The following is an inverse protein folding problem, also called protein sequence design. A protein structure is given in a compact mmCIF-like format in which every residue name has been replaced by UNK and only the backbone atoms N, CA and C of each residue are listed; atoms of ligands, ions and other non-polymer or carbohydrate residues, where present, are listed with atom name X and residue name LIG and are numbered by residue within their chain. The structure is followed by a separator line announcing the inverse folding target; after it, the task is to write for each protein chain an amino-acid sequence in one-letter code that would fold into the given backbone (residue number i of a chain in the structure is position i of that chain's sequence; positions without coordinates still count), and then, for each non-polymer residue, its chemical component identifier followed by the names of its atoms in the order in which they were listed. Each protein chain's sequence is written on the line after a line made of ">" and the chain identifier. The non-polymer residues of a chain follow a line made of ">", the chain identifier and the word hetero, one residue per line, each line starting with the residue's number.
data_IF_319377260461
#
_entry.id   IF_319377260461
#
_cell.length_a   1.000
_cell.length_b   1.000
_cell.length_c   1.000
_cell.angle_alpha   90.00
_cell.angle_beta   90.00
_cell.angle_gamma   90.00
#
_symmetry.space_group_name_H-M   'P 1'
#
loop_
_entity.id
_entity.type
_entity.pdbx_description
1 polymer ?
#
# COMPACT_ATOMS: atom_id res chain seq x y z
N UNK A 1 9.99 8.62 -5.96
CA UNK A 1 11.13 7.16 -4.91
C UNK A 1 12.40 8.55 -4.52
N UNK A 2 13.32 8.30 -3.46
CA UNK A 2 14.72 9.02 -3.11
C UNK A 2 15.28 7.64 -4.39
N UNK A 3 16.61 7.88 -5.06
CA UNK A 3 17.37 7.32 -5.73
C UNK A 3 18.13 6.25 -5.01
N UNK A 4 17.82 6.57 -3.51
CA UNK A 4 19.08 5.52 -2.87
C UNK A 4 18.39 4.52 -2.22
N UNK A 5 16.89 3.56 -2.70
CA UNK A 5 16.80 2.51 -2.09
C UNK A 5 16.16 1.53 -2.94
N UNK A 6 17.14 1.03 -3.02
CA UNK A 6 17.01 -0.57 -4.09
C UNK A 6 16.05 -1.68 -3.47
N UNK A 7 14.85 -1.31 -4.04
CA UNK A 7 13.69 -2.12 -3.84
C UNK A 7 13.35 -3.76 -3.22
N UNK A 8 14.41 -4.29 -4.16
CA UNK A 8 15.08 -5.98 -3.96
C UNK A 8 15.42 -6.20 -3.10
N UNK A 9 16.28 -5.23 -2.33
CA UNK A 9 17.04 -5.35 -0.80
C UNK A 9 15.84 -5.20 0.24
N UNK A 10 14.84 -4.92 0.02
CA UNK A 10 13.93 -4.63 1.26
C UNK A 10 12.59 -5.32 0.71
N UNK A 11 12.26 -6.12 0.18
CA UNK A 11 10.61 -6.75 -0.61
C UNK A 11 11.16 -8.25 -1.03
N UNK A 12 10.46 -9.37 -0.54
CA UNK A 12 11.06 -10.42 -1.10
C UNK A 12 9.41 -11.04 -1.24
N UNK A 13 9.10 -11.72 -2.60
CA UNK A 13 7.83 -12.12 -3.32
C UNK A 13 7.95 -13.52 -1.93
N UNK A 14 7.19 -14.26 -2.40
CA UNK A 14 7.01 -15.67 -1.80
C UNK A 14 6.83 -16.81 -2.79
N UNK A 15 7.61 -18.25 -2.95
CA UNK A 15 7.72 -19.03 -3.99
C UNK A 15 6.58 -19.21 -4.96
N UNK A 16 5.52 -18.82 -4.58
CA UNK A 16 4.03 -18.56 -4.84
C UNK A 16 3.47 -17.36 -5.75
N UNK A 17 4.08 -16.55 -5.23
CA UNK A 17 3.78 -14.99 -5.54
C UNK A 17 3.22 -14.76 -4.92
N UNK A 18 2.06 -14.80 -4.49
CA UNK A 18 0.90 -14.72 -3.57
C UNK A 18 1.22 -13.49 -3.07
N UNK A 19 2.48 -13.30 -2.16
CA UNK A 19 2.58 -12.56 -1.38
C UNK A 19 4.09 -11.39 -1.12
N UNK A 20 4.05 -10.62 -1.04
CA UNK A 20 5.90 -9.96 -0.60
C UNK A 20 5.53 -9.08 0.59
N UNK A 21 6.76 -10.15 0.79
CA UNK A 21 7.26 -9.71 2.51
C UNK A 21 8.68 -8.93 2.86
N UNK A 22 8.50 -8.59 3.70
CA UNK A 22 9.55 -7.80 4.11
C UNK A 22 11.32 -8.40 4.38
N UNK A 23 12.04 -8.15 3.43
CA UNK A 23 13.73 -8.42 3.96
C UNK A 23 13.85 -8.48 5.48
N UNK A 24 14.21 -9.87 6.17
CA UNK A 24 14.77 -9.65 7.09
C UNK A 24 16.34 -9.48 7.38
N UNK A 25 16.71 -8.57 8.01
CA UNK A 25 18.15 -8.83 7.88
C UNK A 25 19.06 -9.55 9.37
N UNK A 26 18.21 -9.84 10.12
CA UNK A 26 18.28 -10.59 11.38
C UNK A 26 18.66 -12.16 11.75
N UNK A 27 18.32 -12.73 10.34
CA UNK A 27 17.93 -14.22 10.44
C UNK A 27 19.85 -14.45 9.70
N UNK A 28 20.66 -14.20 10.07
CA UNK A 28 22.15 -14.62 9.68
C UNK A 28 22.43 -15.99 10.14
N UNK A 29 22.85 -17.03 9.74
CA UNK A 29 23.94 -17.61 9.67
C UNK A 29 25.21 -16.57 8.22
N UNK A 30 26.39 -16.16 9.13
CA UNK A 30 27.35 -15.59 7.85
C UNK A 30 27.82 -15.81 6.78
N UNK A 31 27.66 -15.32 5.72
CA UNK A 31 28.22 -15.55 4.00
C UNK A 31 27.31 -15.63 3.40
N UNK A 32 26.70 -15.13 2.27
CA UNK A 32 26.82 -14.88 1.42
C UNK A 32 24.73 -14.88 1.36
N UNK A 33 24.58 -13.67 0.84
CA UNK A 33 23.14 -13.02 0.33
C UNK A 33 21.55 -13.74 0.21
N UNK A 34 21.84 -14.40 1.24
CA UNK A 34 20.31 -15.09 1.64
C UNK A 34 19.76 -14.21 2.52
N UNK A 35 18.32 -13.18 1.72
CA UNK A 35 17.27 -12.33 2.48
C UNK A 35 16.03 -13.33 2.79
N UNK A 36 16.14 -13.87 3.98
CA UNK A 36 15.07 -14.21 4.56
C UNK A 36 13.84 -13.72 4.66
N UNK A 37 12.73 -13.83 3.89
CA UNK A 37 11.26 -13.41 4.20
C UNK A 37 10.77 -13.77 5.35
N UNK A 38 10.82 -12.62 6.15
CA UNK A 38 9.95 -12.93 7.64
C UNK A 38 8.51 -13.19 7.35
N UNK A 39 7.90 -14.09 7.60
CA UNK A 39 6.91 -14.47 7.14
C UNK A 39 5.54 -13.92 7.64
N UNK A 40 5.91 -13.52 9.02
CA UNK A 40 4.79 -12.24 9.29
C UNK A 40 5.21 -11.30 9.46
N UNK A 41 5.88 -10.67 8.39
CA UNK A 41 6.11 -9.23 7.86
C UNK A 41 5.37 -8.96 6.63
N UNK A 42 4.81 -8.22 5.73
CA UNK A 42 4.48 -7.63 4.61
C UNK A 42 4.61 -6.52 3.90
N UNK A 43 4.01 -6.47 2.53
CA UNK A 43 4.21 -4.97 2.04
C UNK A 43 2.84 -5.61 1.56
N UNK A 44 1.85 -3.74 1.67
CA UNK A 44 1.21 -3.69 0.87
C UNK A 44 1.15 -2.40 -0.10
N UNK A 45 1.14 -2.56 -1.41
CA UNK A 45 1.51 -1.14 -2.05
C UNK A 45 -0.43 -0.72 -2.41
N UNK A 46 -0.31 0.48 -2.92
CA UNK A 46 -1.60 1.16 -2.61
C UNK A 46 -1.29 2.44 -3.55
N UNK A 47 -1.98 2.73 -4.68
CA UNK A 47 -2.37 3.99 -5.67
C UNK A 47 -3.93 4.25 -5.82
N UNK A 48 -4.01 5.55 -5.97
CA UNK A 48 -4.86 6.18 -6.49
C UNK A 48 -4.81 7.32 -7.32
N UNK A 49 -5.29 6.89 -8.95
CA UNK A 49 -5.23 7.70 -10.24
C UNK A 49 -6.50 8.30 -10.38
N UNK A 50 -6.45 9.97 -10.61
CA UNK A 50 -7.47 10.16 -11.46
C UNK A 50 -7.21 10.73 -12.71
N UNK A 51 -7.70 10.71 -14.12
CA UNK A 51 -7.23 10.75 -15.13
C UNK A 51 -8.56 11.77 -15.36
N UNK A 52 -7.67 13.47 -15.90
CA UNK A 52 -8.57 14.78 -16.08
C UNK A 52 -9.39 15.10 -14.97
N UNK A 53 -8.34 14.63 -14.02
CA UNK A 53 -8.73 15.41 -12.29
C UNK A 53 -8.99 17.05 -12.42
N UNK A 54 -10.05 17.10 -12.01
CA UNK A 54 -11.13 18.65 -11.85
C UNK A 54 -11.95 19.02 -13.02
N UNK A 55 -11.89 17.69 -14.15
CA UNK A 55 -13.21 18.35 -15.39
C UNK A 55 -14.15 17.30 -15.18
N UNK A 56 -15.42 17.41 -15.69
CA UNK A 56 -16.27 16.36 -15.91
C UNK A 56 -16.08 15.28 -15.90
N UNK A 57 -15.48 14.86 -17.02
CA UNK A 57 -15.07 13.64 -18.15
C UNK A 57 -13.87 13.05 -17.23
N UNK A 58 -13.70 13.21 -15.70
CA UNK A 58 -12.69 12.90 -14.73
C UNK A 58 -13.06 11.39 -14.77
N UNK A 59 -12.03 10.33 -14.65
CA UNK A 59 -11.86 9.03 -14.43
C UNK A 59 -11.10 8.92 -13.78
N UNK A 60 -11.72 8.10 -12.17
CA UNK A 60 -11.04 7.67 -11.03
C UNK A 60 -10.76 6.19 -10.93
N UNK A 61 -9.74 5.48 -10.51
CA UNK A 61 -9.31 4.68 -10.34
C UNK A 61 -8.55 4.46 -8.83
N UNK A 62 -8.37 3.20 -8.21
CA UNK A 62 -7.74 2.65 -6.84
C UNK A 62 -6.89 1.25 -7.45
N UNK A 63 -5.39 1.46 -7.19
CA UNK A 63 -5.05 -0.21 -7.10
C UNK A 63 -4.19 -0.15 -6.01
N UNK A 64 -4.40 -1.36 -5.41
CA UNK A 64 -4.10 -1.86 -4.49
C UNK A 64 -3.04 -3.90 -4.96
N UNK A 65 -1.70 -3.52 -4.33
CA UNK A 65 -0.84 -4.75 -5.12
C UNK A 65 -0.54 -5.56 -3.73
N UNK A 66 -0.65 -6.66 -3.20
CA UNK A 66 -0.01 -7.65 -2.38
C UNK A 66 1.27 -8.45 -2.98
N UNK A 67 1.09 -9.35 -3.64
CA UNK A 67 1.72 -10.17 -5.04
C UNK A 67 1.45 -9.90 -6.32
N UNK A 68 2.13 -10.52 -6.94
CA UNK A 68 1.90 -10.78 -8.45
C UNK A 68 1.02 -11.73 -8.69
N UNK A 69 0.99 -12.80 -8.00
CA UNK A 69 -0.37 -14.11 -8.60
C UNK A 69 -1.03 -13.71 -7.48
N UNK A 70 -1.69 -12.62 -6.74
CA UNK A 70 -2.64 -12.47 -5.39
C UNK A 70 -3.53 -12.26 -6.13
N UNK A 71 -4.81 -13.24 -5.49
CA UNK A 71 -6.07 -13.01 -5.37
C UNK A 71 -6.80 -11.96 -4.82
N UNK A 72 -5.84 -11.19 -4.00
CA UNK A 72 -6.20 -9.86 -2.97
C UNK A 72 -5.69 -8.50 -4.13
N UNK A 73 -5.25 -9.00 -5.06
CA UNK A 73 -4.77 -7.73 -6.02
C UNK A 73 -6.37 -7.14 -5.77
N UNK A 74 -6.55 -5.73 -6.29
CA UNK A 74 -7.19 -4.82 -6.66
C UNK A 74 -7.09 -3.37 -7.85
N UNK A 75 -8.08 -3.71 -8.63
CA UNK A 75 -8.02 -2.47 -9.70
C UNK A 75 -9.52 -2.19 -9.59
N UNK A 76 -9.79 -1.03 -9.08
CA UNK A 76 -11.52 -1.03 -9.11
C UNK A 76 -11.78 0.75 -9.72
N UNK A 77 -12.58 1.41 -11.19
CA UNK A 77 -12.73 2.11 -11.13
C UNK A 77 -13.60 3.11 -10.35
N UNK A 78 -13.60 4.17 -9.94
CA UNK A 78 -14.52 4.77 -9.46
C UNK A 78 -15.87 4.93 -10.35
N UNK A 79 -16.96 4.71 -9.36
CA UNK A 79 -17.94 5.06 -10.46
C UNK A 79 -17.98 6.45 -10.54
N UNK A 80 -18.59 6.96 -12.05
CA UNK A 80 -19.09 8.77 -12.34
C UNK A 80 -19.66 8.96 -11.12
N UNK A 81 -18.88 9.88 -10.74
CA UNK A 81 -19.49 11.02 -9.56
C UNK A 81 -20.46 11.51 -10.49
N UNK A 82 -21.65 12.50 -9.46
CA UNK A 82 -22.47 13.30 -9.86
C UNK A 82 -21.63 14.98 -10.08
N UNK A 83 -20.30 15.62 -9.35
CA UNK A 83 -19.81 16.40 -9.36
C UNK A 83 -18.77 16.53 -9.62
N UNK A 84 -18.29 17.50 -10.52
CA UNK A 84 -16.75 17.71 -10.41
C UNK A 84 -15.85 18.43 -9.17
N UNK A 85 -15.11 17.03 -8.78
CA UNK A 85 -14.76 17.79 -7.34
C UNK A 85 -13.09 17.32 -7.61
N UNK A 86 -12.56 18.24 -7.40
CA UNK A 86 -10.83 18.42 -8.10
C UNK A 86 -9.98 17.71 -7.03
N UNK A 87 -10.27 17.23 -5.88
CA UNK A 87 -9.86 15.78 -5.26
C UNK A 87 -9.65 14.83 -5.28
N UNK A 88 -10.34 14.12 -6.55
CA UNK A 88 -10.98 12.65 -7.13
C UNK A 88 -9.92 12.02 -6.39
N UNK A 89 -8.75 12.16 -6.93
CA UNK A 89 -7.34 11.59 -7.01
C UNK A 89 -7.04 11.60 -5.75
N UNK A 90 -7.04 12.60 -4.58
CA UNK A 90 -6.50 12.00 -3.39
C UNK A 90 -7.91 11.13 -2.37
N UNK A 91 -8.86 11.19 -3.20
CA UNK A 91 -9.67 10.27 -2.67
C UNK A 91 -9.78 8.93 -2.76
N UNK A 92 -9.93 8.90 -4.19
CA UNK A 92 -8.83 7.59 -4.26
C UNK A 92 -7.81 6.92 -3.46
N UNK A 93 -7.22 7.28 -3.59
CA UNK A 93 -5.47 7.10 -2.43
C UNK A 93 -6.54 6.27 -0.78
N UNK A 94 -7.00 7.48 -0.60
CA UNK A 94 -7.69 7.04 0.45
C UNK A 94 -8.32 5.57 0.43
N UNK A 95 -9.23 5.66 -0.34
CA UNK A 95 -10.13 4.32 -0.85
C UNK A 95 -8.92 3.17 -1.33
N UNK A 96 -7.66 3.35 -1.78
CA UNK A 96 -7.49 2.45 -2.06
C UNK A 96 -6.51 1.56 -0.81
N UNK A 97 -6.16 2.72 0.32
CA UNK A 97 -5.64 2.50 1.59
C UNK A 97 -6.86 1.40 2.61
N UNK A 98 -7.88 2.37 2.42
CA UNK A 98 -9.26 1.27 3.18
C UNK A 98 -9.01 0.46 2.58
N UNK A 99 -8.96 -0.22 1.17
CA UNK A 99 -8.96 -1.64 0.59
C UNK A 99 -7.98 -2.60 1.23
N UNK A 100 -7.32 -1.89 1.13
CA UNK A 100 -5.71 -2.70 2.15
C UNK A 100 -6.17 -2.93 3.04
N UNK A 101 -6.70 -2.55 4.64
CA UNK A 101 -6.98 -2.39 5.31
C UNK A 101 -8.31 -3.57 5.41
N UNK A 102 -8.80 -3.63 4.58
CA UNK A 102 -10.11 -4.69 4.59
C UNK A 102 -9.05 -6.03 4.73
N UNK A 103 -8.26 -6.17 3.63
CA UNK A 103 -7.04 -7.17 3.14
C UNK A 103 -7.05 -8.01 4.67
N UNK A 104 -6.73 -6.68 5.44
CA UNK A 104 -5.57 -7.58 6.47
C UNK A 104 -6.94 -7.99 7.65
N UNK A 105 -8.06 -7.69 7.39
CA UNK A 105 -9.38 -8.46 8.35
C UNK A 105 -9.42 -9.67 7.85
N UNK A 106 -8.90 -9.92 6.82
CA UNK A 106 -9.55 -11.55 5.77
C UNK A 106 -9.01 -12.85 6.69
N UNK A 107 -7.69 -12.55 7.44
CA UNK A 107 -6.65 -13.81 7.95
C UNK A 107 -6.09 -14.20 6.57
N UNK A 108 -6.28 -13.89 5.70
CA UNK A 108 -5.66 -14.12 4.57
C UNK A 108 -4.74 -14.87 5.15
N UNK A 109 -3.38 -14.71 5.24
CA UNK A 109 -1.88 -14.68 5.82
C UNK A 109 -1.96 -16.03 6.88
N UNK A 110 -3.22 -16.53 7.36
CA UNK A 110 -3.43 -17.74 8.69
C UNK A 110 -3.51 -16.85 9.90
N UNK A 111 -4.29 -18.11 10.68
CA UNK A 111 -4.31 -17.31 12.07
C UNK A 111 -3.35 -16.82 13.09
N UNK A 112 -2.34 -16.72 12.42
CA UNK A 112 -1.29 -15.82 13.84
C UNK A 112 -1.42 -15.07 13.02
N UNK A 113 -1.49 -13.59 13.97
CA UNK A 113 -0.92 -12.07 13.76
C UNK A 113 0.37 -11.83 13.37
N UNK A 114 0.22 -10.91 11.86
CA UNK A 114 0.63 -10.14 11.59
C UNK A 114 2.18 -9.11 12.20
N UNK A 115 3.32 -9.50 12.77
CA UNK A 115 3.71 -8.52 13.50
C UNK A 115 4.15 -7.69 12.63
N UNK A 116 4.23 -7.48 11.45
CA UNK A 116 4.60 -5.77 10.65
C UNK A 116 3.84 -5.46 9.19
N UNK A 117 3.11 -4.91 8.95
CA UNK A 117 2.36 -4.53 7.75
C UNK A 117 2.77 -2.81 7.31
N UNK A 118 3.78 -2.56 6.13
CA UNK A 118 4.45 -1.65 5.03
C UNK A 118 3.49 -1.17 4.19
N UNK A 119 2.73 -0.37 4.41
CA UNK A 119 1.81 0.09 3.25
C UNK A 119 2.94 1.27 2.49
N UNK A 120 3.02 1.02 1.54
CA UNK A 120 3.59 1.80 0.89
C UNK A 120 2.91 2.90 -0.49
N UNK A 121 3.02 4.14 -0.67
CA UNK A 121 2.12 4.85 -1.39
C UNK A 121 3.05 5.96 -2.00
N UNK A 122 2.91 6.30 -3.88
CA UNK A 122 2.97 7.17 -4.28
C UNK A 122 2.91 8.58 -3.91
N UNK A 123 2.20 9.06 -3.06
CA UNK A 123 1.58 9.95 -2.45
C UNK A 123 1.92 10.64 -1.03
N UNK A 124 3.10 11.46 -1.02
CA UNK A 124 3.37 12.08 -0.08
C UNK A 124 2.40 12.77 0.88
N UNK A 125 1.33 13.16 0.20
CA UNK A 125 0.04 13.51 0.53
C UNK A 125 -0.27 12.76 1.48
N UNK A 126 -0.91 11.38 1.13
CA UNK A 126 -1.15 10.08 1.65
C UNK A 126 -0.37 9.82 3.04
N UNK A 127 1.20 9.46 2.69
CA UNK A 127 2.10 9.21 3.81
C UNK A 127 1.96 9.90 5.08
N UNK A 128 2.23 11.77 4.37
CA UNK A 128 2.58 12.65 5.74
C UNK A 128 1.05 12.67 6.22
N UNK A 129 -0.30 12.62 5.33
CA UNK A 129 -1.46 12.94 5.72
C UNK A 129 -1.49 11.27 7.26
N UNK A 130 -1.39 10.34 6.84
CA UNK A 130 -1.33 9.22 7.98
C UNK A 130 -0.14 9.37 9.13
N UNK A 131 0.81 10.22 8.78
CA UNK A 131 2.09 9.85 9.64
C UNK A 131 2.41 10.81 10.65
N UNK A 132 2.17 11.82 10.15
CA UNK A 132 2.27 13.20 10.94
C UNK A 132 0.74 14.64 10.92
N UNK A 133 0.08 14.32 10.11
CA UNK A 133 -1.05 15.26 10.18
C UNK A 133 -1.76 14.95 10.79
N UNK A 134 -2.61 13.64 10.44
CA UNK A 134 -4.06 12.99 11.51
C UNK A 134 -3.46 13.79 12.50
N UNK A 135 -2.35 13.24 13.52
CA UNK A 135 -1.83 13.84 14.96
C UNK A 135 -1.97 14.94 15.41
N UNK A 136 -1.23 15.75 13.96
CA UNK A 136 -1.47 17.25 14.21
C UNK A 136 -3.42 17.73 14.43
N UNK A 137 -3.68 17.44 13.50
CA UNK A 137 -5.52 17.53 13.66
C UNK A 137 -5.82 16.84 15.06
N UNK A 138 -5.63 16.13 15.66
CA UNK A 138 -6.57 15.60 17.03
C UNK A 138 -5.49 16.40 17.63
N UNK A 139 -4.70 16.72 17.40
CA UNK A 139 -4.25 17.59 19.07
C UNK A 139 -4.62 19.22 19.07
N UNK A 140 -4.36 20.04 17.68
CA UNK A 140 -4.96 21.38 17.48
C UNK A 140 -6.42 21.46 17.13
N UNK A 141 -7.03 20.52 16.87
CA UNK A 141 -8.57 21.04 15.76
C UNK A 141 -8.38 21.65 14.85
N UNK A 142 -7.27 21.65 14.09
CA UNK A 142 -7.33 22.62 12.78
C UNK A 142 -6.50 21.92 12.11
#
# INVERSE_FOLDING_TARGET
>A
YGDDVELDLVQVPSLDEDWVYLACENDHPAAAAIVYATHDCIFIAVDGACRGNGTPDAKAAIGVFVGETSSFNRSLFATPGTRDEPNRRTERRIVALEQALEILRTKALGEEPLHKVVIKADSEYLVKGMTEWVFKWETTGI
#
